data_IF_799251548497
#
_entry.id   IF_799251548497
#
_cell.length_a   1.000
_cell.length_b   1.000
_cell.length_c   1.000
_cell.angle_alpha   90.00
_cell.angle_beta   90.00
_cell.angle_gamma   90.00
#
_symmetry.space_group_name_H-M   'P 1'
#
loop_
_entity.id
_entity.type
_entity.pdbx_description
1 polymer ?
#
# COMPACT_ATOMS: atom_id res chain seq x y z
N UNK A 1 -40.37 -16.01 8.49
CA UNK A 1 -39.00 -16.62 7.92
C UNK A 1 -38.66 -17.37 9.88
N UNK A 2 -38.02 -18.26 9.37
CA UNK A 2 -37.84 -19.16 10.66
C UNK A 2 -36.31 -19.04 10.19
N UNK A 3 -35.42 -18.42 11.30
CA UNK A 3 -33.65 -18.37 11.82
C UNK A 3 -33.35 -19.47 11.99
N UNK A 4 -32.92 -20.42 11.22
CA UNK A 4 -32.50 -21.57 12.24
C UNK A 4 -31.61 -21.97 13.41
N UNK A 5 -32.18 -21.90 14.52
CA UNK A 5 -31.05 -21.79 15.91
C UNK A 5 -30.40 -23.04 15.54
N UNK A 6 -29.18 -23.26 15.48
CA UNK A 6 -27.86 -24.04 15.34
C UNK A 6 -27.42 -24.24 16.55
N UNK A 7 -28.28 -25.54 17.46
CA UNK A 7 -27.66 -25.23 18.94
C UNK A 7 -26.41 -26.84 19.18
N UNK A 8 -25.85 -26.07 19.49
CA UNK A 8 -24.51 -27.08 19.49
C UNK A 8 -24.10 -27.42 20.73
N UNK A 9 -24.46 -28.86 21.49
CA UNK A 9 -24.43 -28.93 23.26
C UNK A 9 -23.16 -30.54 22.94
N UNK A 10 -22.21 -30.43 24.20
CA UNK A 10 -21.57 -31.33 24.68
C UNK A 10 -20.40 -31.39 23.35
N UNK A 11 -20.13 -32.89 23.41
CA UNK A 11 -18.63 -32.89 22.85
C UNK A 11 -18.77 -32.66 21.63
N UNK A 12 -19.40 -32.31 20.64
CA UNK A 12 -19.45 -32.10 19.84
C UNK A 12 -19.68 -30.78 19.51
N UNK A 13 -19.07 -29.95 20.16
CA UNK A 13 -19.54 -28.38 20.05
C UNK A 13 -17.70 -28.13 19.84
N UNK A 14 -16.66 -28.90 20.50
CA UNK A 14 -15.66 -28.97 20.44
C UNK A 14 -14.81 -29.16 19.07
N UNK A 15 -15.38 -29.83 17.79
CA UNK A 15 -14.56 -29.56 16.72
C UNK A 15 -15.52 -28.09 15.70
N UNK A 16 -16.85 -27.79 16.25
CA UNK A 16 -16.93 -26.72 15.47
C UNK A 16 -16.15 -25.32 16.08
N UNK A 17 -15.87 -25.63 17.11
CA UNK A 17 -15.11 -24.30 18.06
C UNK A 17 -13.60 -24.48 17.72
N UNK A 18 -12.93 -25.18 17.05
CA UNK A 18 -11.47 -25.45 16.75
C UNK A 18 -11.61 -25.05 14.86
N UNK A 19 -12.63 -25.66 13.97
CA UNK A 19 -13.29 -24.87 13.06
C UNK A 19 -13.28 -23.24 12.79
N UNK A 20 -14.04 -22.94 13.49
CA UNK A 20 -14.63 -21.07 13.95
C UNK A 20 -12.70 -20.57 13.97
N UNK A 21 -12.01 -20.92 15.22
CA UNK A 21 -10.75 -21.11 15.40
C UNK A 21 -9.92 -20.96 14.27
N UNK A 22 -9.80 -21.69 13.09
CA UNK A 22 -8.86 -22.24 12.48
C UNK A 22 -9.19 -20.95 11.44
N UNK A 23 -10.51 -20.62 10.52
CA UNK A 23 -10.77 -19.81 10.50
C UNK A 23 -10.88 -18.75 10.48
N UNK A 24 -10.98 -17.97 11.73
CA UNK A 24 -10.52 -16.63 12.23
C UNK A 24 -9.00 -16.69 12.64
N UNK A 25 -8.25 -17.58 12.72
CA UNK A 25 -6.73 -17.58 12.50
C UNK A 25 -6.12 -17.71 11.44
N UNK A 26 -6.87 -18.76 10.36
CA UNK A 26 -6.09 -18.16 8.96
C UNK A 26 -6.37 -16.85 8.43
N UNK A 27 -8.00 -16.14 8.75
CA UNK A 27 -8.30 -14.97 8.25
C UNK A 27 -7.00 -13.74 9.25
N UNK A 28 -6.58 -14.37 10.46
CA UNK A 28 -5.55 -13.01 10.91
C UNK A 28 -4.15 -13.33 10.30
N UNK A 29 -4.10 -14.58 10.38
CA UNK A 29 -2.54 -14.74 9.76
C UNK A 29 -2.61 -14.13 8.01
N UNK A 30 -3.82 -14.47 7.14
CA UNK A 30 -3.64 -13.70 5.89
C UNK A 30 -3.70 -12.65 5.95
N UNK A 31 -4.16 -11.53 6.81
CA UNK A 31 -4.15 -10.72 7.38
C UNK A 31 -2.62 -9.70 7.34
N UNK A 32 -2.28 -10.66 8.17
CA UNK A 32 -0.65 -10.01 8.46
C UNK A 32 0.67 -10.46 8.02
N UNK A 33 0.45 -11.46 7.12
CA UNK A 33 1.28 -12.33 6.45
C UNK A 33 2.05 -11.57 5.45
N UNK A 34 1.19 -10.60 4.83
CA UNK A 34 2.32 -10.02 3.48
C UNK A 34 0.61 -9.20 3.18
N UNK A 35 1.23 -8.12 2.83
CA UNK A 35 0.48 -6.74 1.75
C UNK A 35 1.01 -7.93 0.59
N UNK A 36 0.08 -8.45 0.05
CA UNK A 36 0.02 -9.40 -1.23
C UNK A 36 1.02 -8.69 -2.62
N UNK A 37 1.18 -8.82 -2.55
CA UNK A 37 2.63 -8.27 -4.27
C UNK A 37 1.90 -7.43 -4.92
N UNK A 38 0.22 -7.44 -5.32
CA UNK A 38 -0.75 -6.97 -5.86
C UNK A 38 -1.18 -5.38 -5.17
N UNK A 39 -0.90 -5.58 -3.89
CA UNK A 39 -0.77 -4.24 -2.75
C UNK A 39 0.37 -3.28 -2.95
N UNK A 40 1.55 -3.93 -3.08
CA UNK A 40 2.86 -3.39 -3.08
C UNK A 40 2.54 -2.48 -4.85
N UNK A 41 2.80 -3.48 -5.77
CA UNK A 41 1.89 -2.90 -7.07
C UNK A 41 1.69 -1.63 -7.06
N UNK A 42 0.18 -1.61 -6.58
CA UNK A 42 -0.67 -0.59 -6.39
C UNK A 42 -0.37 0.79 -5.93
N UNK A 43 0.42 0.61 -4.44
CA UNK A 43 1.51 1.61 -4.22
C UNK A 43 2.77 2.09 -5.12
N UNK A 44 3.33 1.18 -5.33
CA UNK A 44 4.50 1.64 -6.41
C UNK A 44 3.98 2.33 -7.41
N UNK A 45 2.58 1.62 -8.03
CA UNK A 45 1.99 2.27 -9.50
C UNK A 45 1.49 3.98 -8.61
N UNK A 46 0.83 4.29 -7.90
CA UNK A 46 0.40 5.68 -7.49
C UNK A 46 2.03 6.93 -7.27
N UNK A 47 2.55 5.73 -6.22
CA UNK A 47 3.83 6.58 -6.40
C UNK A 47 5.05 7.39 -7.09
N UNK A 48 4.67 6.45 -8.76
CA UNK A 48 5.49 6.28 -9.78
C UNK A 48 4.44 7.67 -10.28
N UNK A 49 3.16 7.48 -10.40
CA UNK A 49 1.88 8.65 -11.13
C UNK A 49 2.54 10.24 -10.53
N UNK A 50 2.75 10.02 -8.68
CA UNK A 50 3.01 11.29 -7.96
C UNK A 50 4.46 11.87 -8.78
N UNK A 51 5.35 11.05 -8.84
CA UNK A 51 6.75 11.14 -8.84
C UNK A 51 6.84 11.79 -10.31
N UNK A 52 6.11 11.03 -11.30
CA UNK A 52 5.74 11.80 -12.34
C UNK A 52 5.45 12.80 -12.50
N UNK A 53 4.67 13.16 -12.50
CA UNK A 53 3.50 14.52 -12.15
C UNK A 53 3.94 15.40 -11.89
N UNK A 54 5.05 15.24 -10.32
CA UNK A 54 5.99 16.45 -9.77
C UNK A 54 7.15 16.53 -10.77
N UNK A 55 7.57 16.17 -11.74
CA UNK A 55 8.70 15.87 -12.42
C UNK A 55 8.14 16.95 -13.76
N UNK A 56 6.73 16.77 -13.89
CA UNK A 56 6.37 17.39 -15.15
C UNK A 56 5.88 18.61 -14.76
N UNK A 57 5.82 18.85 -13.81
CA UNK A 57 5.12 20.39 -13.32
C UNK A 57 6.39 21.20 -13.18
N UNK A 58 7.73 20.74 -13.26
CA UNK A 58 9.35 21.11 -12.91
C UNK A 58 9.30 21.80 -14.35
N UNK A 59 9.43 23.59 -14.51
CA UNK A 59 9.75 24.24 -15.58
C UNK A 59 10.97 23.68 -16.66
N UNK A 60 11.88 22.83 -15.88
CA UNK A 60 12.63 22.38 -16.40
C UNK A 60 12.17 21.69 -17.19
N UNK A 61 11.30 21.03 -17.41
CA UNK A 61 10.88 19.57 -18.31
C UNK A 61 9.57 20.18 -19.38
N UNK A 62 9.29 21.84 -18.88
CA UNK A 62 8.18 22.00 -20.30
C UNK A 62 8.67 22.67 -21.04
N UNK A 63 10.23 22.98 -21.57
CA UNK A 63 10.97 23.27 -22.36
C UNK A 63 11.83 22.38 -23.09
N UNK A 64 11.84 20.99 -23.14
CA UNK A 64 12.63 20.30 -23.70
C UNK A 64 12.63 20.16 -25.04
N UNK A 65 12.26 21.40 -25.97
CA UNK A 65 12.18 21.41 -27.28
C UNK A 65 13.24 22.59 -27.57
N UNK A 66 13.64 23.28 -26.18
CA UNK A 66 14.54 24.52 -26.02
C UNK A 66 15.78 24.14 -25.70
N UNK A 67 15.72 22.30 -25.20
CA UNK A 67 17.40 22.12 -24.66
C UNK A 67 18.45 21.94 -25.45
N UNK A 68 19.55 22.26 -24.88
CA UNK A 68 20.62 21.48 -25.38
C UNK A 68 20.65 19.60 -25.42
N UNK A 69 21.10 19.25 -26.35
CA UNK A 69 21.76 17.43 -25.80
C UNK A 69 21.91 17.13 -24.72
N UNK A 70 22.92 18.21 -24.23
CA UNK A 70 23.65 17.29 -22.27
C UNK A 70 22.53 17.59 -21.45
N UNK A 71 21.23 18.74 -22.10
CA UNK A 71 20.33 19.27 -20.89
C UNK A 71 19.43 18.19 -20.84
N UNK A 72 18.66 17.56 -22.20
CA UNK A 72 18.21 17.29 -22.60
C UNK A 72 18.44 15.22 -22.01
N UNK A 73 19.41 15.17 -22.18
CA UNK A 73 19.82 13.22 -21.12
C UNK A 73 20.33 13.48 -19.69
N UNK A 74 20.39 14.80 -19.47
CA UNK A 74 20.52 14.65 -18.00
C UNK A 74 18.93 15.23 -17.45
N UNK A 75 17.88 15.56 -18.20
CA UNK A 75 16.57 15.33 -17.89
C UNK A 75 16.12 14.05 -17.97
N UNK A 76 16.18 13.02 -18.83
CA UNK A 76 16.13 12.17 -19.30
C UNK A 76 16.71 11.18 -17.96
N UNK A 77 17.87 11.02 -17.46
CA UNK A 77 18.45 10.88 -16.71
C UNK A 77 17.71 10.65 -15.12
N UNK A 78 17.13 11.87 -14.60
CA UNK A 78 16.41 12.49 -13.77
C UNK A 78 15.22 11.59 -13.56
N UNK A 79 14.14 11.18 -14.64
CA UNK A 79 13.37 10.79 -15.05
C UNK A 79 13.37 9.33 -14.76
N UNK A 80 14.30 9.10 -15.46
CA UNK A 80 14.31 7.23 -15.34
C UNK A 80 14.96 7.16 -13.57
N UNK A 81 15.60 7.86 -13.08
CA UNK A 81 16.15 7.64 -11.31
C UNK A 81 14.91 7.75 -10.34
N UNK A 82 13.60 8.61 -10.92
CA UNK A 82 12.62 8.56 -10.28
C UNK A 82 11.84 7.51 -10.44
N UNK A 83 11.60 6.66 -11.65
CA UNK A 83 11.09 5.53 -11.94
C UNK A 83 11.37 4.59 -11.11
N UNK A 84 12.85 4.43 -10.40
CA UNK A 84 13.36 3.27 -9.69
C UNK A 84 12.90 3.65 -8.07
N UNK A 85 11.86 3.28 -7.84
CA UNK A 85 10.98 3.02 -6.23
C UNK A 85 11.62 1.65 -5.87
N UNK A 86 12.47 1.95 -4.63
CA UNK A 86 12.12 0.56 -3.79
C UNK A 86 11.87 0.87 -2.57
N UNK A 87 10.78 -0.23 -2.26
CA UNK A 87 10.19 -0.48 -0.81
C UNK A 87 10.92 -0.88 -0.19
N UNK A 88 11.49 -0.79 1.30
CA UNK A 88 12.15 -1.22 2.46
C UNK A 88 11.44 -1.90 3.19
N UNK A 89 9.98 -1.29 3.53
CA UNK A 89 9.34 -1.86 4.59
C UNK A 89 7.73 -1.49 4.54
N UNK A 90 7.24 -2.63 4.87
CA UNK A 90 5.45 -2.09 4.65
C UNK A 90 4.89 -2.46 6.03
N UNK A 91 4.12 -1.74 6.55
CA UNK A 91 3.38 -1.81 7.94
C UNK A 91 2.14 -1.98 7.66
N UNK A 92 1.24 -2.53 8.28
CA UNK A 92 -0.40 -2.45 8.08
C UNK A 92 -0.97 -2.45 9.44
N UNK A 93 -2.04 -1.85 9.43
CA UNK A 93 -3.09 -1.47 10.70
C UNK A 93 -4.37 -1.51 10.40
N UNK A 94 -5.16 -1.74 11.33
CA UNK A 94 -7.02 -1.96 10.49
C UNK A 94 -7.36 -2.86 9.75
N UNK A 95 -8.41 -3.11 9.65
CA UNK A 95 -9.47 -4.10 9.51
C UNK A 95 -10.66 -3.95 8.46
N UNK A 96 -10.68 -4.53 7.84
CA UNK A 96 -11.97 -4.43 6.84
C UNK A 96 -11.34 -3.41 5.29
N UNK A 97 -12.43 -2.53 5.54
CA UNK A 97 -12.31 -1.17 4.57
C UNK A 97 -11.61 0.28 5.11
N UNK A 98 -11.20 -0.31 6.20
CA UNK A 98 -10.39 0.81 6.47
C UNK A 98 -8.90 0.55 7.17
N UNK A 99 -7.85 -0.19 6.48
CA UNK A 99 -6.61 -0.18 6.42
C UNK A 99 -5.96 1.28 6.27
N UNK A 100 -4.88 1.28 6.89
CA UNK A 100 -3.86 2.24 6.89
C UNK A 100 -1.82 1.33 6.75
N UNK A 101 -1.79 1.62 5.68
CA UNK A 101 -0.40 0.93 5.32
C UNK A 101 0.55 1.67 5.20
N UNK A 102 1.91 1.87 6.36
CA UNK A 102 2.62 2.88 6.51
C UNK A 102 4.06 1.81 5.49
N UNK A 103 4.34 2.75 4.80
CA UNK A 103 5.28 2.37 3.41
C UNK A 103 6.49 2.99 3.40
N UNK A 104 8.32 2.56 3.65
CA UNK A 104 8.94 3.14 3.53
C UNK A 104 9.40 2.59 2.20
N UNK A 105 10.13 3.82 2.28
CA UNK A 105 10.34 4.02 0.77
C UNK A 105 11.95 4.40 -0.02
N UNK A 106 12.52 3.86 -0.83
CA UNK A 106 14.48 4.98 -1.44
C UNK A 106 13.71 4.74 -3.01
N UNK A 107 14.25 6.04 -3.27
CA UNK A 107 14.24 6.47 -4.75
C UNK A 107 15.63 6.14 -5.26
N UNK A 108 16.09 5.37 -6.18
CA UNK A 108 17.71 5.12 -6.26
C UNK A 108 18.44 4.86 -5.44
N UNK A 109 18.06 3.96 -4.53
CA UNK A 109 19.39 3.94 -2.96
C UNK A 109 19.20 5.10 -2.02
N UNK A 110 18.39 6.75 -2.46
CA UNK A 110 18.65 7.61 -1.79
C UNK A 110 16.97 8.23 -1.66
N UNK A 111 16.91 9.35 -0.86
CA UNK A 111 16.23 9.85 -0.17
C UNK A 111 14.95 9.99 -0.91
N UNK A 112 13.59 10.60 -1.18
CA UNK A 112 12.95 10.59 -2.40
C UNK A 112 12.83 12.33 -2.56
N UNK A 113 12.63 12.47 -3.60
CA UNK A 113 12.55 13.69 -4.31
C UNK A 113 11.73 14.60 -3.27
N UNK A 114 10.86 14.55 -2.06
CA UNK A 114 9.90 14.87 -1.20
C UNK A 114 10.43 15.36 0.21
N UNK A 115 11.63 14.52 0.17
CA UNK A 115 12.29 14.22 1.62
C UNK A 115 11.68 13.13 2.57
N UNK A 116 10.27 12.64 1.69
CA UNK A 116 9.39 11.48 2.76
C UNK A 116 9.81 10.19 2.44
N UNK A 117 10.80 9.79 2.98
CA UNK A 117 11.21 8.43 3.42
C UNK A 117 9.84 7.32 3.93
N UNK A 118 9.21 8.16 4.92
CA UNK A 118 8.46 7.17 5.07
C UNK A 118 6.78 7.62 5.08
N UNK A 119 5.51 6.53 4.48
CA UNK A 119 4.52 7.16 3.92
C UNK A 119 3.28 6.90 4.39
N UNK A 120 2.22 6.93 4.62
CA UNK A 120 1.06 6.26 5.20
C UNK A 120 0.04 6.33 4.28
N UNK A 121 -0.65 5.14 3.95
CA UNK A 121 -1.81 5.60 2.85
C UNK A 121 -2.97 4.52 3.41
N UNK A 122 -4.01 5.20 3.69
CA UNK A 122 -5.56 4.35 3.33
C UNK A 122 -5.42 3.71 2.15
N UNK A 123 -5.77 2.27 2.35
CA UNK A 123 -6.13 1.43 1.68
C UNK A 123 -7.71 0.46 2.14
N UNK A 124 -7.93 0.05 0.82
CA UNK A 124 -8.90 -1.03 1.18
C UNK A 124 -8.79 -2.62 0.20
N UNK A 125 -8.95 -3.51 0.73
CA UNK A 125 -9.17 -5.11 0.51
C UNK A 125 -10.60 -5.47 0.02
N UNK A 126 -10.35 -5.74 -1.75
CA UNK A 126 -11.93 -6.17 -1.76
C UNK A 126 -11.46 -7.18 -2.31
N UNK A 127 -11.98 -9.06 -1.96
CA UNK A 127 -11.94 -9.91 -2.40
C UNK A 127 -12.37 -10.40 -3.81
N UNK A 128 -12.87 -9.13 -4.63
CA UNK A 128 -13.30 -9.77 -6.00
C UNK A 128 -12.32 -8.33 -6.59
N UNK A 129 -11.88 -7.14 -6.23
CA UNK A 129 -11.37 -6.11 -6.74
C UNK A 129 -9.83 -5.75 -6.50
N UNK A 130 -9.03 -7.12 -5.39
CA UNK A 130 -8.06 -6.63 -4.74
C UNK A 130 -7.66 -5.45 -3.90
N UNK A 131 -6.59 -5.05 -4.00
CA UNK A 131 -5.82 -3.72 -3.63
C UNK A 131 -6.16 -2.22 -3.59
N UNK A 132 -6.93 -1.71 -3.19
CA UNK A 132 -6.98 0.15 -3.48
C UNK A 132 -6.79 0.79 -2.89
N UNK A 133 -5.69 1.50 -3.39
CA UNK A 133 -5.73 3.14 -2.55
C UNK A 133 -7.16 4.07 -2.78
N UNK A 134 -7.40 4.57 -1.38
CA UNK A 134 -8.27 5.89 -1.58
C UNK A 134 -7.30 7.32 -1.16
N UNK A 135 -7.02 7.61 -0.30
CA UNK A 135 -6.06 8.87 -0.08
C UNK A 135 -4.85 8.06 0.79
N UNK A 136 -4.20 9.36 0.83
CA UNK A 136 -2.91 10.07 1.88
C UNK A 136 -3.46 9.63 3.33
N UNK A 137 -2.55 8.86 4.27
CA UNK A 137 -2.80 8.70 5.41
C UNK A 137 -1.71 9.94 6.34
N UNK A 138 -2.36 9.93 7.46
CA UNK A 138 -0.98 10.44 8.65
C UNK A 138 -0.07 9.74 9.24
N UNK A 139 1.08 9.49 9.85
CA UNK A 139 1.29 8.97 10.87
C UNK A 139 0.39 9.10 12.29
N UNK A 140 0.03 9.64 12.43
CA UNK A 140 -1.60 9.64 13.70
C UNK A 140 -2.44 8.62 13.33
N UNK A 141 -3.03 8.92 12.46
CA UNK A 141 -3.99 7.81 11.58
C UNK A 141 -3.60 6.39 11.54
N UNK A 142 -1.91 6.19 11.46
CA UNK A 142 -1.52 5.05 11.55
C UNK A 142 -1.38 4.32 13.00
N UNK A 143 -0.90 5.07 14.29
CA UNK A 143 -0.64 4.63 15.63
C UNK A 143 -2.14 4.53 16.28
N UNK A 144 -2.85 5.45 15.85
CA UNK A 144 -4.46 5.66 16.53
C UNK A 144 -5.23 4.43 15.81
N UNK A 145 -4.76 3.88 14.16
CA UNK A 145 -5.54 2.36 14.34
C UNK A 145 -5.18 1.39 14.88
N UNK A 146 -5.93 0.82 15.81
CA UNK A 146 -5.87 -0.08 16.82
C UNK A 146 -6.86 -1.82 16.16
N UNK A 147 -5.95 -2.19 15.61
CA UNK A 147 -5.86 -3.59 15.26
C UNK A 147 -7.32 -3.46 13.87
#
# INVERSE_FOLDING_TARGET
>A
MTNPQVTVKGWKAIPVLVVVLAIVGYKYYAMRSTLDTNATQVIKFWLLSEYAGKALDNPKFQNLDAMSSAEADQAAEELLRLNRIDIKSIGVRGKGDNIVVRVEIEVDGKAPPDGKSIRYFHMRHSTITGWKMRWDASWLSYYLKLW
#
